data_IF_481508438305
#
_entry.id   IF_481508438305
#
_cell.length_a   1.000
_cell.length_b   1.000
_cell.length_c   1.000
_cell.angle_alpha   90.00
_cell.angle_beta   90.00
_cell.angle_gamma   90.00
#
_symmetry.space_group_name_H-M   'P 1'
#
loop_
_entity.id
_entity.type
_entity.pdbx_description
1 polymer ?
#
# COMPACT_ATOMS: atom_id res chain seq x y z
N UNK A 1 27.36 -44.04 -73.37
CA UNK A 1 25.85 -43.32 -73.37
C UNK A 1 25.28 -43.68 -71.76
N UNK A 2 25.33 -42.37 -71.45
CA UNK A 2 24.79 -41.93 -69.62
C UNK A 2 23.43 -41.91 -69.99
N UNK A 3 23.15 -42.53 -68.89
CA UNK A 3 21.34 -42.00 -68.45
C UNK A 3 21.44 -42.35 -66.87
N UNK A 4 21.19 -41.21 -65.92
CA UNK A 4 21.48 -41.35 -64.66
C UNK A 4 20.39 -39.91 -64.39
N UNK A 5 19.13 -39.88 -64.45
CA UNK A 5 18.58 -38.98 -63.73
C UNK A 5 18.45 -38.14 -62.05
N UNK A 6 18.81 -37.19 -62.55
CA UNK A 6 19.44 -36.49 -61.05
C UNK A 6 17.54 -35.73 -61.23
N UNK A 7 16.79 -36.17 -59.51
CA UNK A 7 15.36 -35.79 -58.84
C UNK A 7 16.23 -34.61 -58.37
N UNK A 8 16.01 -33.36 -58.65
CA UNK A 8 15.54 -32.43 -57.66
C UNK A 8 14.65 -32.30 -56.87
N UNK A 9 14.57 -32.81 -55.68
CA UNK A 9 13.87 -32.71 -54.41
C UNK A 9 14.52 -31.06 -54.01
N UNK A 10 13.74 -30.31 -54.06
CA UNK A 10 14.08 -28.55 -53.78
C UNK A 10 13.22 -28.83 -52.17
N UNK A 11 14.44 -29.23 -51.00
CA UNK A 11 14.02 -28.87 -49.81
C UNK A 11 13.59 -27.50 -49.20
N UNK A 12 12.22 -26.94 -49.65
CA UNK A 12 11.95 -25.68 -48.98
C UNK A 12 12.00 -26.27 -47.50
N UNK A 13 13.29 -25.42 -46.99
CA UNK A 13 13.31 -25.20 -45.68
C UNK A 13 12.48 -24.41 -45.03
N UNK A 14 11.14 -24.77 -44.41
CA UNK A 14 10.61 -24.06 -43.74
C UNK A 14 11.48 -23.87 -42.47
N UNK A 15 12.33 -22.94 -42.35
CA UNK A 15 12.44 -22.01 -41.44
C UNK A 15 11.18 -21.84 -40.13
N UNK A 16 11.69 -22.79 -39.14
CA UNK A 16 10.82 -22.71 -37.83
C UNK A 16 11.40 -21.72 -37.27
N UNK A 17 10.55 -20.71 -37.62
CA UNK A 17 11.06 -19.31 -36.64
C UNK A 17 10.57 -19.92 -34.97
N UNK A 18 11.32 -20.50 -34.60
CA UNK A 18 11.66 -21.05 -33.05
C UNK A 18 12.30 -19.92 -32.26
N UNK A 19 11.94 -18.62 -32.00
CA UNK A 19 13.18 -17.72 -31.12
C UNK A 19 11.67 -16.62 -31.14
N UNK A 20 11.73 -16.64 -29.46
CA UNK A 20 10.24 -15.52 -29.40
C UNK A 20 11.81 -13.87 -28.71
N UNK A 21 11.97 -14.08 -29.84
CA UNK A 21 12.73 -12.62 -30.18
C UNK A 21 11.78 -11.90 -29.92
N UNK A 22 10.78 -11.20 -29.30
CA UNK A 22 9.61 -9.59 -29.26
C UNK A 22 8.88 -9.87 -30.09
N UNK A 23 7.97 -11.26 -29.68
CA UNK A 23 6.41 -10.64 -30.53
C UNK A 23 6.01 -9.50 -30.53
N UNK A 24 5.59 -9.01 -32.23
CA UNK A 24 5.37 -7.35 -32.05
C UNK A 24 4.05 -7.48 -31.24
N UNK A 25 4.75 -6.02 -30.20
CA UNK A 25 4.32 -5.63 -28.95
C UNK A 25 2.85 -4.85 -29.38
N UNK A 26 2.70 -4.08 -30.53
CA UNK A 26 1.38 -3.43 -31.30
C UNK A 26 0.29 -4.84 -31.22
N UNK A 27 0.71 -5.72 -32.35
CA UNK A 27 -0.15 -6.96 -32.55
C UNK A 27 -0.61 -7.34 -30.89
N UNK A 28 0.42 -7.77 -29.98
CA UNK A 28 -0.24 -8.46 -28.94
C UNK A 28 -1.20 -7.26 -28.07
N UNK A 29 -0.84 -5.95 -28.20
CA UNK A 29 -1.67 -5.16 -27.52
C UNK A 29 -3.23 -5.24 -27.97
N UNK A 30 -2.86 -4.89 -28.95
CA UNK A 30 -4.44 -5.34 -29.76
C UNK A 30 -4.99 -6.64 -29.85
N UNK A 31 -4.38 -7.64 -29.85
CA UNK A 31 -5.85 -9.31 -29.65
C UNK A 31 -5.66 -9.18 -27.57
N UNK A 32 -5.09 -8.38 -27.00
CA UNK A 32 -5.33 -8.62 -25.50
C UNK A 32 -6.34 -7.64 -25.20
N UNK A 33 -5.87 -5.99 -25.91
CA UNK A 33 -7.88 -5.39 -25.78
C UNK A 33 -8.96 -6.02 -26.21
N UNK A 34 -9.01 -7.28 -27.21
CA UNK A 34 -10.02 -8.14 -27.43
C UNK A 34 -10.51 -8.23 -26.75
N UNK A 35 -9.27 -9.28 -26.09
CA UNK A 35 -9.58 -10.37 -24.90
C UNK A 35 -10.34 -10.07 -23.99
N UNK A 36 -10.02 -8.72 -23.69
CA UNK A 36 -10.55 -8.05 -22.06
C UNK A 36 -11.70 -7.49 -22.42
N UNK A 37 -12.14 -6.80 -23.48
CA UNK A 37 -13.10 -6.20 -23.95
C UNK A 37 -14.26 -7.53 -23.94
N UNK A 38 -14.02 -8.89 -24.63
CA UNK A 38 -15.01 -9.83 -25.17
C UNK A 38 -15.01 -10.63 -22.83
N UNK A 39 -14.52 -10.46 -22.63
CA UNK A 39 -14.44 -11.04 -21.19
C UNK A 39 -15.22 -9.85 -20.61
N UNK A 40 -15.29 -8.59 -20.28
CA UNK A 40 -15.75 -7.73 -19.78
C UNK A 40 -17.26 -7.71 -19.80
N UNK A 41 -17.47 -8.01 -21.14
CA UNK A 41 -18.88 -8.18 -22.19
C UNK A 41 -19.65 -9.21 -21.45
N UNK A 42 -18.68 -10.39 -21.57
CA UNK A 42 -19.13 -11.76 -20.69
C UNK A 42 -19.48 -11.02 -19.46
N UNK A 43 -18.92 -10.83 -18.38
CA UNK A 43 -19.14 -10.24 -16.95
C UNK A 43 -19.93 -9.39 -16.78
N UNK A 44 -20.24 -8.34 -17.51
CA UNK A 44 -20.76 -7.40 -17.28
C UNK A 44 -22.64 -7.76 -17.63
N UNK A 45 -22.81 -8.84 -18.45
CA UNK A 45 -24.03 -9.80 -18.76
C UNK A 45 -24.75 -9.03 -19.73
N UNK A 46 -24.35 -7.47 -20.55
CA UNK A 46 -25.30 -6.75 -21.37
C UNK A 46 -23.98 -6.48 -22.10
N UNK A 47 -24.47 -5.63 -23.25
CA UNK A 47 -23.78 -4.75 -24.35
C UNK A 47 -23.48 -3.31 -23.68
N UNK A 48 -22.59 -3.18 -23.19
CA UNK A 48 -22.25 -1.52 -22.77
C UNK A 48 -22.40 -0.19 -24.08
N UNK A 49 -22.35 -0.61 -25.13
CA UNK A 49 -22.32 -0.38 -26.22
C UNK A 49 -23.81 0.32 -26.65
N UNK A 50 -24.78 -0.13 -26.26
CA UNK A 50 -26.14 -0.24 -26.74
C UNK A 50 -26.82 1.09 -26.25
N UNK A 51 -27.41 1.60 -27.22
CA UNK A 51 -27.98 3.00 -27.99
C UNK A 51 -28.80 3.75 -27.27
N UNK A 52 -29.73 3.08 -26.08
CA UNK A 52 -30.42 3.61 -24.96
C UNK A 52 -29.99 5.26 -24.18
N UNK A 53 -30.29 6.32 -24.45
CA UNK A 53 -29.94 7.22 -23.66
C UNK A 53 -29.79 7.00 -22.50
N UNK A 54 -28.97 7.31 -21.12
CA UNK A 54 -29.35 7.28 -19.86
C UNK A 54 -29.92 8.36 -19.67
N UNK A 55 -31.25 8.49 -18.59
CA UNK A 55 -31.85 9.66 -18.26
C UNK A 55 -31.01 10.61 -17.12
N UNK A 56 -31.01 11.72 -17.42
CA UNK A 56 -30.33 12.73 -16.99
C UNK A 56 -30.40 12.38 -15.54
N UNK A 57 -31.34 11.96 -14.71
CA UNK A 57 -31.79 12.34 -13.21
C UNK A 57 -30.67 11.16 -13.16
N UNK A 58 -31.26 10.07 -13.74
CA UNK A 58 -30.34 8.71 -13.44
C UNK A 58 -28.90 8.58 -13.72
N UNK A 59 -28.07 9.30 -14.61
CA UNK A 59 -26.84 9.90 -14.96
C UNK A 59 -26.31 10.51 -13.46
N UNK A 60 -27.07 11.21 -13.12
CA UNK A 60 -26.52 12.48 -12.21
C UNK A 60 -25.92 11.49 -10.68
N UNK A 61 -27.24 10.48 -10.33
CA UNK A 61 -27.41 10.02 -9.13
C UNK A 61 -25.95 8.68 -9.50
N UNK A 62 -25.92 8.04 -10.67
CA UNK A 62 -25.01 7.29 -10.95
C UNK A 62 -22.98 8.09 -10.58
N UNK A 63 -23.30 8.73 -11.43
CA UNK A 63 -21.65 9.78 -10.95
C UNK A 63 -21.38 10.19 -9.69
N UNK A 64 -22.66 10.53 -8.94
CA UNK A 64 -21.81 10.75 -7.42
C UNK A 64 -21.96 9.51 -6.08
N UNK A 65 -22.72 8.30 -6.85
CA UNK A 65 -22.35 6.91 -6.22
C UNK A 65 -20.67 6.51 -6.78
N UNK A 66 -20.28 7.02 -7.81
CA UNK A 66 -18.92 6.50 -8.52
C UNK A 66 -17.77 8.00 -8.00
N UNK A 67 -17.99 9.16 -7.57
CA UNK A 67 -17.43 9.91 -6.75
C UNK A 67 -17.53 9.15 -5.74
N UNK A 68 -18.41 8.66 -5.22
CA UNK A 68 -18.33 8.23 -3.47
C UNK A 68 -17.26 6.96 -3.13
N UNK A 69 -17.59 5.68 -4.34
CA UNK A 69 -16.86 4.73 -4.26
C UNK A 69 -15.58 4.77 -4.33
N UNK A 70 -15.30 5.54 -5.51
CA UNK A 70 -13.96 6.37 -5.63
C UNK A 70 -13.26 6.61 -4.10
N UNK A 71 -14.02 7.71 -3.65
CA UNK A 71 -13.03 8.14 -2.34
C UNK A 71 -12.80 7.35 -1.06
N UNK A 72 -13.71 6.27 -1.23
CA UNK A 72 -13.86 4.84 -0.36
C UNK A 72 -12.58 3.90 -0.70
N UNK A 73 -12.84 3.96 -1.77
CA UNK A 73 -11.29 3.13 -1.83
C UNK A 73 -9.92 3.98 -1.64
N UNK A 74 -9.92 4.82 -2.55
CA UNK A 74 -8.72 6.22 -1.86
C UNK A 74 -8.14 6.39 -0.45
N UNK A 75 -9.76 6.21 0.26
CA UNK A 75 -9.66 6.32 2.47
C UNK A 75 -8.91 4.57 2.37
N UNK A 76 -9.43 3.23 1.74
CA UNK A 76 -9.48 2.14 2.03
C UNK A 76 -7.62 1.34 1.38
N UNK A 77 -7.31 2.31 0.30
CA UNK A 77 -5.56 1.83 0.19
C UNK A 77 -5.03 2.74 0.81
N UNK A 78 -5.36 3.79 1.85
CA UNK A 78 -4.74 4.72 2.45
C UNK A 78 -5.07 3.61 4.29
N UNK A 79 -6.33 3.14 3.90
CA UNK A 79 -6.61 2.39 5.65
C UNK A 79 -5.77 1.16 5.51
N UNK A 80 -4.62 0.77 5.77
CA UNK A 80 -4.14 -0.29 5.83
C UNK A 80 -4.45 -0.98 7.11
N UNK A 81 -4.50 -2.03 7.48
CA UNK A 81 -4.88 -2.95 8.67
C UNK A 81 -3.92 -2.49 10.11
N UNK A 82 -4.17 -1.27 10.59
CA UNK A 82 -3.52 -0.22 11.54
C UNK A 82 -4.23 -1.67 13.03
N UNK A 83 -3.40 -1.86 13.51
CA UNK A 83 -4.06 -2.58 15.11
C UNK A 83 -2.69 -1.05 15.92
N UNK A 84 -3.50 -1.14 17.35
CA UNK A 84 -2.98 -0.12 18.07
C UNK A 84 -2.44 -0.74 19.40
N UNK A 85 -1.23 -0.13 19.36
CA UNK A 85 -0.28 -1.00 20.68
C UNK A 85 -0.36 0.17 21.68
N UNK A 86 -0.91 -0.55 23.35
CA UNK A 86 -0.56 0.63 23.87
C UNK A 86 0.45 0.09 24.67
N UNK A 87 1.13 0.81 25.38
CA UNK A 87 2.74 0.82 25.98
C UNK A 87 2.67 1.71 27.36
N UNK A 88 2.83 1.18 28.38
CA UNK A 88 2.78 1.54 29.85
C UNK A 88 4.48 2.18 29.87
N UNK A 89 4.23 3.44 30.24
CA UNK A 89 5.00 4.22 31.31
C UNK A 89 5.78 3.84 32.41
N UNK A 90 7.13 3.27 32.71
CA UNK A 90 7.43 3.06 33.84
C UNK A 90 8.77 3.65 34.33
N UNK A 91 8.46 3.98 35.49
CA UNK A 91 10.07 4.75 36.23
C UNK A 91 11.06 3.62 36.85
N UNK A 92 11.67 4.21 37.15
CA UNK A 92 13.18 3.22 38.52
C UNK A 92 12.42 3.69 39.50
N UNK A 93 12.38 3.18 40.98
CA UNK A 93 11.69 3.86 41.91
C UNK A 93 12.96 4.26 42.69
N UNK A 94 14.28 4.67 42.40
CA UNK A 94 15.29 5.18 42.89
C UNK A 94 15.96 6.69 42.93
N UNK A 95 15.03 7.27 41.45
CA UNK A 95 15.34 8.60 41.25
C UNK A 95 14.06 9.60 41.51
N UNK A 96 14.23 10.90 41.51
CA UNK A 96 12.82 11.98 40.83
C UNK A 96 13.38 12.74 39.97
N UNK A 97 13.39 11.91 39.14
CA UNK A 97 13.44 12.42 37.23
C UNK A 97 12.38 12.66 36.58
N UNK A 98 11.85 13.40 35.74
CA UNK A 98 10.63 13.52 34.91
C UNK A 98 11.11 12.41 33.42
N UNK A 99 11.67 11.66 33.76
CA UNK A 99 12.25 10.51 32.90
C UNK A 99 11.25 8.92 33.05
N UNK A 100 10.26 8.92 32.15
CA UNK A 100 10.06 7.84 31.69
C UNK A 100 10.56 6.69 31.08
N UNK A 101 10.04 5.29 31.24
CA UNK A 101 10.77 4.17 30.18
C UNK A 101 9.61 3.62 29.65
N UNK A 102 9.28 3.47 28.35
CA UNK A 102 8.68 2.69 27.68
C UNK A 102 9.29 1.25 27.16
N UNK A 103 8.68 0.29 27.38
CA UNK A 103 9.11 -1.15 27.01
C UNK A 103 8.49 -1.50 25.52
N UNK A 104 9.03 -1.37 24.35
CA UNK A 104 8.72 -1.98 23.28
C UNK A 104 8.77 -3.09 23.26
N UNK A 105 7.57 -4.18 23.09
CA UNK A 105 7.64 -5.53 22.90
C UNK A 105 8.26 -5.80 21.68
N UNK A 106 8.28 -7.05 21.61
CA UNK A 106 8.76 -7.71 20.31
C UNK A 106 7.61 -7.42 18.97
N UNK A 107 6.15 -7.04 19.64
CA UNK A 107 5.24 -6.78 18.99
C UNK A 107 5.44 -5.35 18.02
N UNK A 108 5.91 -4.44 18.33
CA UNK A 108 6.39 -3.67 17.62
C UNK A 108 7.51 -3.31 16.58
N UNK A 109 8.33 -4.28 17.09
CA UNK A 109 9.43 -4.88 16.11
C UNK A 109 9.43 -4.94 14.57
N UNK A 110 9.69 -4.08 13.73
CA UNK A 110 9.57 -4.55 12.30
C UNK A 110 7.73 -4.02 11.50
N UNK A 111 6.78 -3.46 12.30
CA UNK A 111 5.95 -2.54 12.21
C UNK A 111 6.50 -1.19 11.75
N UNK A 112 5.70 -0.28 10.66
CA UNK A 112 5.56 0.49 10.64
C UNK A 112 4.62 1.51 11.56
N UNK A 113 4.94 2.41 12.17
CA UNK A 113 4.21 3.22 13.11
C UNK A 113 3.82 4.45 12.18
N UNK A 114 2.05 4.34 12.16
CA UNK A 114 1.41 4.99 11.52
C UNK A 114 0.89 6.31 11.93
N UNK A 115 0.43 6.24 13.30
CA UNK A 115 0.66 7.48 14.17
C UNK A 115 0.90 6.66 15.34
N UNK A 116 1.44 8.17 16.50
CA UNK A 116 1.58 8.00 17.82
C UNK A 116 1.11 8.77 18.52
N UNK A 117 0.92 8.76 20.09
CA UNK A 117 0.11 9.09 20.57
C UNK A 117 0.97 9.29 22.09
N UNK A 118 1.15 10.05 22.97
CA UNK A 118 1.48 10.01 24.43
C UNK A 118 0.26 10.46 25.34
N UNK A 119 -0.68 9.93 25.79
CA UNK A 119 -1.69 10.04 27.00
C UNK A 119 -0.60 10.50 28.46
N UNK A 120 -1.44 11.81 28.48
CA UNK A 120 -0.68 12.60 29.99
C UNK A 120 -1.18 12.40 31.10
N UNK A 121 -1.62 12.52 32.04
CA UNK A 121 -2.47 13.08 33.40
C UNK A 121 -1.49 14.10 34.01
N UNK A 122 -2.19 15.84 33.97
CA UNK A 122 -1.72 16.17 34.83
C UNK A 122 -2.73 16.84 36.22
N UNK A 123 -1.97 17.37 37.04
CA UNK A 123 -2.40 17.21 38.33
C UNK A 123 -2.21 18.95 38.39
N UNK A 124 -2.82 19.83 38.48
CA UNK A 124 -2.97 21.13 38.58
C UNK A 124 -3.07 21.60 39.97
N UNK A 125 -2.27 22.35 40.88
CA UNK A 125 -2.69 22.68 41.96
C UNK A 125 -3.63 23.74 42.37
N UNK A 126 -4.08 23.78 43.61
CA UNK A 126 -5.62 24.74 43.69
C UNK A 126 -5.40 26.04 43.79
N UNK A 127 -6.09 26.27 42.56
CA UNK A 127 -6.46 27.68 42.60
C UNK A 127 -8.04 28.13 42.40
N UNK A 128 -8.39 29.11 41.39
CA UNK A 128 -10.17 29.21 41.09
C UNK A 128 -10.79 28.75 40.46
N UNK A 129 -11.87 28.02 40.93
CA UNK A 129 -12.71 27.01 40.13
C UNK A 129 -13.03 27.06 38.87
N UNK A 130 -13.00 28.18 38.77
CA UNK A 130 -14.01 28.85 37.18
C UNK A 130 -12.72 29.15 36.22
N UNK A 131 -11.34 29.02 36.37
CA UNK A 131 -10.40 29.19 35.56
C UNK A 131 -9.68 28.20 34.93
N UNK A 132 -9.28 28.35 33.64
CA UNK A 132 -8.61 26.97 32.41
C UNK A 132 -6.88 27.79 32.74
N UNK A 133 -6.00 26.95 33.10
CA UNK A 133 -4.73 27.75 33.19
C UNK A 133 -4.46 26.80 31.71
N UNK A 134 -3.35 27.65 30.79
CA UNK A 134 -2.58 27.09 29.90
C UNK A 134 -1.49 26.88 29.85
N UNK A 135 -1.32 25.47 29.86
CA UNK A 135 0.52 24.92 29.91
C UNK A 135 0.93 23.88 28.59
N UNK A 136 2.15 24.50 28.37
CA UNK A 136 2.56 23.44 27.38
C UNK A 136 3.34 22.67 27.86
N UNK A 137 2.78 21.37 27.41
CA UNK A 137 3.42 19.92 27.82
C UNK A 137 4.63 19.45 26.53
N UNK A 138 5.50 19.53 27.13
CA UNK A 138 6.98 19.09 26.14
C UNK A 138 7.36 17.59 26.12
N UNK A 139 7.84 17.25 25.29
CA UNK A 139 8.67 15.60 25.25
C UNK A 139 9.77 15.94 24.42
N UNK A 140 10.83 15.41 25.20
CA UNK A 140 11.98 15.06 25.01
C UNK A 140 12.07 13.42 24.77
N UNK A 141 13.47 13.05 23.96
CA UNK A 141 14.18 11.80 23.74
C UNK A 141 15.14 11.99 24.61
N UNK A 142 15.23 11.24 25.37
CA UNK A 142 16.62 11.06 26.00
C UNK A 142 18.21 10.81 25.60
N UNK A 143 19.19 11.77 25.79
CA UNK A 143 20.56 11.26 25.02
C UNK A 143 21.18 10.00 26.00
N UNK A 144 22.05 9.76 25.62
CA UNK A 144 22.80 8.27 26.14
C UNK A 144 23.24 9.16 26.99
N UNK A 145 23.91 10.57 27.60
CA UNK A 145 23.84 10.76 29.01
C UNK A 145 22.83 11.32 29.75
N UNK A 146 21.55 11.00 29.71
CA UNK A 146 20.82 10.89 30.54
C UNK A 146 20.11 12.41 30.14
N UNK A 147 20.12 13.22 29.56
CA UNK A 147 20.00 14.65 29.72
C UNK A 147 18.88 14.68 28.39
N UNK A 148 18.26 15.57 28.49
CA UNK A 148 17.17 15.88 27.18
C UNK A 148 17.63 16.45 25.93
N UNK A 149 17.17 15.45 25.16
CA UNK A 149 17.87 15.18 23.85
C UNK A 149 17.08 15.87 22.47
N UNK A 150 16.61 15.51 21.88
CA UNK A 150 15.51 15.90 20.43
C UNK A 150 14.29 16.04 20.73
N UNK A 151 13.30 17.46 21.18
CA UNK A 151 12.23 17.53 21.34
C UNK A 151 11.12 16.98 19.98
N UNK A 152 10.35 15.62 20.89
CA UNK A 152 9.91 15.01 20.03
C UNK A 152 8.22 15.21 19.77
N UNK A 153 7.65 16.61 20.86
CA UNK A 153 6.15 17.09 20.74
C UNK A 153 6.24 18.12 21.44
N UNK A 154 5.79 18.84 20.69
CA UNK A 154 5.13 20.37 21.64
C UNK A 154 3.62 20.52 21.70
N UNK A 155 2.92 20.61 22.51
CA UNK A 155 1.80 21.04 22.81
C UNK A 155 1.19 21.88 24.17
N UNK A 156 0.39 22.94 23.25
CA UNK A 156 -0.65 23.78 24.17
C UNK A 156 -1.91 23.25 24.38
N UNK A 157 -1.71 23.36 25.71
CA UNK A 157 -3.25 22.50 26.56
C UNK A 157 -3.73 23.76 27.58
N UNK A 158 -5.25 23.88 27.28
CA UNK A 158 -5.77 24.56 28.59
C UNK A 158 -6.68 23.13 29.57
N UNK A 159 -5.85 22.85 30.72
CA UNK A 159 -6.34 22.42 31.60
C UNK A 159 -7.28 23.07 32.68
N UNK A 160 -8.57 22.25 33.23
CA UNK A 160 -9.38 23.11 34.21
C UNK A 160 -8.43 23.20 35.78
N UNK A 161 -8.57 23.88 36.37
CA UNK A 161 -8.11 24.25 37.75
C UNK A 161 -8.78 23.11 38.63
N UNK A 162 -7.63 22.63 39.68
CA UNK A 162 -8.67 21.62 40.73
C UNK A 162 -9.26 19.93 39.94
N UNK A 163 -8.53 19.70 38.86
CA UNK A 163 -9.16 18.61 38.65
C UNK A 163 -7.62 17.12 37.71
N UNK A 164 -7.38 16.19 38.15
CA UNK A 164 -6.85 15.30 36.80
C UNK A 164 -7.13 15.45 35.57
N UNK A 165 -6.55 16.31 34.92
CA UNK A 165 -6.97 16.29 33.58
C UNK A 165 -5.97 15.06 32.05
N UNK A 166 -6.62 14.58 31.66
CA UNK A 166 -6.41 13.67 31.00
C UNK A 166 -6.35 14.39 29.41
N UNK A 167 -4.78 14.54 28.84
CA UNK A 167 -4.33 14.60 27.36
C UNK A 167 -4.12 13.99 26.77
N UNK A 168 -4.12 13.75 25.28
CA UNK A 168 -3.83 12.87 24.37
C UNK A 168 -2.77 13.74 23.40
N UNK A 169 -1.55 13.46 23.57
CA UNK A 169 -0.63 14.44 22.32
C UNK A 169 0.01 13.84 21.59
N UNK A 170 -0.45 14.29 20.27
CA UNK A 170 0.41 13.65 18.56
C UNK A 170 2.09 13.45 18.65
N UNK A 171 2.68 12.66 18.69
CA UNK A 171 3.78 12.22 18.40
C UNK A 171 4.28 12.45 17.21
N UNK A 172 5.85 12.74 16.77
CA UNK A 172 6.26 12.61 15.51
C UNK A 172 6.62 11.22 15.56
N UNK A 173 5.87 10.13 14.37
CA UNK A 173 5.63 9.00 14.21
C UNK A 173 7.29 8.63 13.93
N UNK A 174 7.94 9.45 12.80
CA UNK A 174 9.52 9.23 12.91
C UNK A 174 10.68 8.73 13.39
N UNK A 175 10.44 9.80 14.58
CA UNK A 175 11.07 9.92 16.08
C UNK A 175 10.87 8.39 16.50
N UNK A 176 9.46 8.37 16.92
CA UNK A 176 8.74 6.89 17.44
C UNK A 176 9.29 5.44 16.62
N UNK A 177 9.73 5.65 15.73
CA UNK A 177 9.87 4.46 14.71
C UNK A 177 11.50 4.24 15.25
N UNK A 178 12.15 5.48 15.03
CA UNK A 178 13.94 4.78 15.43
C UNK A 178 13.89 4.71 16.74
N UNK A 179 12.89 5.26 17.67
CA UNK A 179 13.56 4.75 19.33
C UNK A 179 12.79 3.44 19.45
N UNK A 180 11.73 3.40 19.19
CA UNK A 180 11.21 1.71 19.09
C UNK A 180 12.33 1.08 18.54
N UNK A 181 13.05 0.96 17.73
CA UNK A 181 13.95 -0.11 17.58
C UNK A 181 15.35 -0.11 18.41
N UNK A 182 15.31 0.68 19.42
CA UNK A 182 16.05 0.41 20.57
C UNK A 182 15.95 -0.62 21.69
N UNK A 183 14.19 -1.52 21.65
CA UNK A 183 13.25 -1.84 22.41
C UNK A 183 12.97 -1.29 24.10
N UNK A 184 13.81 -0.25 24.42
CA UNK A 184 13.47 0.86 25.03
C UNK A 184 13.33 2.23 24.87
N UNK A 185 12.15 2.90 25.03
CA UNK A 185 12.85 4.40 24.79
C UNK A 185 12.39 5.37 26.71
N UNK A 186 13.11 6.33 26.56
CA UNK A 186 13.46 6.76 27.71
C UNK A 186 13.07 8.25 26.83
N UNK A 187 11.80 8.67 27.20
CA UNK A 187 11.11 10.42 27.41
C UNK A 187 10.98 10.85 28.83
N UNK A 188 11.78 12.05 28.33
CA UNK A 188 11.01 13.39 29.23
C UNK A 188 10.31 14.10 28.92
N UNK A 189 9.04 14.38 30.09
CA UNK A 189 7.49 14.28 29.91
C UNK A 189 7.56 15.74 30.89
N UNK A 190 7.33 17.01 30.38
CA UNK A 190 7.33 18.24 31.04
C UNK A 190 6.09 18.91 31.18
N UNK A 191 5.08 19.56 31.79
CA UNK A 191 4.27 20.66 32.37
C UNK A 191 4.73 21.54 33.19
N UNK A 192 5.74 22.16 32.89
CA UNK A 192 6.57 23.08 33.36
C UNK A 192 5.55 23.99 33.87
N UNK A 193 4.84 24.61 35.35
CA UNK A 193 4.22 26.02 35.62
C UNK A 193 4.51 26.43 36.89
N UNK A 194 5.32 27.62 37.25
CA UNK A 194 5.85 28.31 37.87
C UNK A 194 7.04 27.32 38.95
N UNK A 195 7.29 26.66 38.02
CA UNK A 195 8.61 25.68 38.68
C UNK A 195 8.50 24.36 39.16
N UNK A 196 7.18 24.01 38.94
CA UNK A 196 6.27 22.55 39.24
C UNK A 196 6.15 21.83 37.79
N UNK A 197 6.59 20.42 37.98
CA UNK A 197 6.39 19.85 36.98
C UNK A 197 4.78 19.00 37.46
N UNK A 198 3.74 19.64 36.47
CA UNK A 198 2.48 19.24 36.73
C UNK A 198 1.91 17.80 36.06
N UNK A 199 2.88 16.94 35.37
CA UNK A 199 2.69 15.50 34.98
C UNK A 199 2.13 14.88 36.06
N UNK A 200 1.85 13.45 36.07
CA UNK A 200 1.71 12.60 36.99
C UNK A 200 2.56 11.79 36.25
N UNK A 201 3.39 11.43 37.10
CA UNK A 201 4.71 10.13 36.57
C UNK A 201 4.24 9.10 37.21
N UNK A 202 4.71 7.48 36.45
CA UNK A 202 3.94 6.66 37.16
C UNK A 202 4.77 6.24 38.54
N UNK A 203 4.13 5.74 39.71
CA UNK A 203 4.62 5.16 41.21
C UNK A 203 3.90 6.73 42.39
N UNK A 204 3.54 7.84 41.31
CA UNK A 204 2.49 8.41 42.54
C UNK A 204 1.31 8.52 42.86
N UNK A 205 0.67 7.55 42.22
CA UNK A 205 -0.30 7.04 42.29
C UNK A 205 -0.65 5.88 42.81
N UNK A 206 -1.26 6.30 44.20
CA UNK A 206 -1.25 4.12 45.24
C UNK A 206 -2.11 3.10 44.37
N UNK A 207 -2.75 3.67 43.69
CA UNK A 207 -3.81 2.86 42.25
C UNK A 207 -3.22 2.27 41.48
N UNK A 208 -2.54 1.18 41.53
CA UNK A 208 -1.98 0.61 40.55
C UNK A 208 -2.35 0.34 39.62
N UNK A 209 -3.80 0.46 39.15
CA UNK A 209 -4.24 -0.07 37.76
C UNK A 209 -4.61 1.49 37.28
N UNK A 210 -4.55 2.67 37.75
CA UNK A 210 -4.26 3.98 36.64
C UNK A 210 -3.01 4.45 36.41
N UNK A 211 -2.58 3.54 35.21
CA UNK A 211 -1.08 4.29 34.16
C UNK A 211 -0.96 6.02 33.78
N UNK A 212 -0.49 6.86 34.42
CA UNK A 212 -1.00 7.95 34.22
C UNK A 212 0.14 8.54 32.94
N UNK A 213 0.93 7.85 32.73
CA UNK A 213 1.48 7.52 31.43
C UNK A 213 1.56 6.59 30.41
N UNK A 214 1.15 6.92 29.19
CA UNK A 214 1.09 5.40 28.50
C UNK A 214 1.27 6.08 26.46
N UNK A 215 1.84 5.37 25.76
CA UNK A 215 2.60 5.37 24.42
C UNK A 215 0.69 4.66 23.89
N UNK A 216 0.12 5.63 22.85
CA UNK A 216 -0.51 5.00 21.96
C UNK A 216 -0.17 4.93 20.95
N UNK A 217 0.19 3.47 19.93
CA UNK A 217 0.67 3.38 18.67
C UNK A 217 -0.16 2.67 17.98
N UNK A 218 -0.45 3.61 16.69
CA UNK A 218 -0.87 3.03 14.98
C UNK A 218 -0.06 2.35 14.71
N UNK A 219 -0.02 1.34 14.38
CA UNK A 219 1.06 -0.05 13.50
C UNK A 219 0.45 -0.29 12.48
N UNK A 220 0.90 -0.37 11.73
CA UNK A 220 0.45 -1.17 10.22
C UNK A 220 1.74 -2.75 10.09
N UNK A 221 1.39 -3.60 9.56
CA UNK A 221 2.64 -4.18 9.01
C UNK A 221 3.41 -3.46 8.25
N UNK A 222 4.54 -3.51 8.18
CA UNK A 222 5.78 -2.97 6.81
C UNK A 222 5.18 -3.39 5.88
N UNK A 223 4.64 -2.33 4.94
CA UNK A 223 4.89 -3.16 2.97
C UNK A 223 5.74 -3.94 2.83
N UNK A 224 5.81 -4.98 3.02
CA UNK A 224 6.80 -5.80 1.45
C UNK A 224 6.31 -5.03 0.82
N UNK A 225 7.32 -3.91 0.41
CA UNK A 225 7.44 -3.18 -1.13
C UNK A 225 6.50 -4.12 -1.79
N UNK A 226 4.96 -4.25 -2.20
CA UNK A 226 4.26 -4.88 -3.39
C UNK A 226 5.12 -4.21 -4.16
N UNK A 227 5.76 -5.09 -4.67
CA UNK A 227 6.85 -4.96 -6.08
C UNK A 227 5.92 -4.50 -6.62
N UNK A 228 6.45 -3.17 -7.28
CA UNK A 228 5.45 -2.42 -8.52
C UNK A 228 5.80 -3.09 -9.68
N UNK A 229 4.61 -3.61 -10.15
CA UNK A 229 5.04 -4.26 -11.12
C UNK A 229 5.73 -4.21 -11.90
N UNK A 230 7.00 -5.08 -12.38
CA UNK A 230 8.30 -4.13 -13.45
C UNK A 230 7.66 -3.92 -14.63
N UNK A 231 7.21 -3.27 -15.00
CA UNK A 231 6.39 -2.33 -15.93
C UNK A 231 7.36 -2.68 -17.21
N UNK A 232 7.07 -2.60 -18.64
CA UNK A 232 7.67 -2.35 -19.50
C UNK A 232 8.57 -1.21 -19.92
N UNK A 233 9.59 -0.91 -20.58
CA UNK A 233 10.01 0.73 -21.31
C UNK A 233 10.01 0.55 -22.48
N UNK A 234 9.28 1.26 -23.12
CA UNK A 234 9.06 1.32 -24.30
C UNK A 234 10.21 1.31 -25.59
N UNK A 235 11.65 1.64 -24.92
CA UNK A 235 12.88 1.83 -26.34
C UNK A 235 13.30 0.92 -25.75
N UNK A 236 13.46 -0.31 -25.31
CA UNK A 236 14.63 -1.65 -25.14
C UNK A 236 13.98 -2.30 -25.67
N UNK A 237 15.02 -2.99 -26.90
CA UNK A 237 14.58 -4.04 -27.92
C UNK A 237 14.74 -5.55 -27.62
N UNK A 238 15.44 -5.55 -26.31
CA UNK A 238 16.02 -6.83 -25.42
C UNK A 238 15.52 -6.43 -23.96
N UNK A 239 14.02 -6.31 -24.14
CA UNK A 239 13.78 -5.80 -22.41
C UNK A 239 13.15 -7.24 -21.71
N UNK A 240 13.83 -7.49 -20.44
CA UNK A 240 13.02 -8.94 -19.89
C UNK A 240 11.55 -8.83 -19.85
N UNK A 241 11.20 -10.16 -18.97
CA UNK A 241 9.96 -10.40 -19.28
C UNK A 241 9.23 -9.06 -17.89
N UNK A 242 8.45 -8.71 -18.50
CA UNK A 242 7.89 -7.31 -17.56
C UNK A 242 6.07 -7.42 -17.90
N UNK A 243 5.81 -6.34 -17.52
CA UNK A 243 3.98 -6.27 -17.64
C UNK A 243 3.95 -4.71 -18.60
N UNK A 244 3.68 -4.87 -19.54
CA UNK A 244 3.41 -3.84 -20.04
C UNK A 244 1.75 -3.18 -19.83
N UNK A 245 2.08 -1.95 -20.17
CA UNK A 245 0.05 -0.87 -19.75
C UNK A 245 -0.14 -0.13 -20.65
N UNK A 246 -1.31 0.05 -21.23
CA UNK A 246 -2.09 1.11 -22.37
C UNK A 246 -2.68 1.30 -21.70
N UNK A 247 -3.47 2.27 -22.32
CA UNK A 247 -4.83 3.09 -21.01
C UNK A 247 -5.77 3.22 -22.70
N UNK A 248 -6.71 2.79 -22.20
CA UNK A 248 -7.85 2.75 -22.76
C UNK A 248 -9.06 3.38 -22.17
N UNK A 249 -9.41 4.63 -22.97
CA UNK A 249 -10.55 5.46 -23.07
C UNK A 249 -12.36 4.53 -22.97
N UNK A 250 -12.87 4.68 -21.92
CA UNK A 250 -14.62 4.58 -21.94
C UNK A 250 -15.12 4.68 -23.28
N UNK A 251 -15.17 6.36 -23.06
CA UNK A 251 -15.47 6.93 -24.55
C UNK A 251 -15.31 6.61 -26.02
N UNK A 252 -14.04 6.28 -26.59
CA UNK A 252 -13.47 5.46 -27.62
C UNK A 252 -13.92 4.19 -27.57
N UNK A 253 -14.72 3.47 -27.24
CA UNK A 253 -15.19 2.00 -26.97
C UNK A 253 -16.49 2.21 -27.33
N UNK A 254 -17.22 3.35 -26.83
CA UNK A 254 -18.57 3.38 -26.94
C UNK A 254 -19.63 3.31 -25.97
N UNK A 255 -18.97 2.95 -24.86
CA UNK A 255 -19.60 2.20 -23.61
C UNK A 255 -20.20 3.27 -22.74
N UNK A 256 -21.44 3.93 -23.65
CA UNK A 256 -22.15 5.29 -23.18
C UNK A 256 -22.13 4.71 -21.55
N UNK A 257 -23.11 3.76 -21.17
CA UNK A 257 -23.63 3.22 -20.11
C UNK A 257 -22.38 2.62 -18.86
N UNK A 258 -20.98 2.52 -19.11
CA UNK A 258 -20.14 2.78 -17.73
C UNK A 258 -20.08 3.81 -17.80
N UNK A 259 -19.82 4.45 -16.09
CA UNK A 259 -20.01 5.54 -15.29
C UNK A 259 -18.52 5.81 -14.72
N UNK A 260 -17.97 4.40 -14.37
CA UNK A 260 -16.63 4.45 -13.69
C UNK A 260 -16.27 3.06 -14.21
N UNK A 261 -14.85 3.19 -14.01
CA UNK A 261 -13.68 3.95 -14.25
C UNK A 261 -13.92 4.81 -15.79
N UNK A 262 -13.44 5.94 -15.62
CA UNK A 262 -13.60 6.83 -16.99
C UNK A 262 -12.48 6.17 -17.98
N UNK A 263 -11.51 5.55 -17.43
CA UNK A 263 -10.64 4.62 -18.35
C UNK A 263 -10.20 3.28 -18.04
N UNK A 264 -9.98 2.63 -18.60
CA UNK A 264 -8.98 1.39 -17.49
C UNK A 264 -7.74 0.98 -17.83
N UNK A 265 -6.65 0.46 -17.20
CA UNK A 265 -5.76 -0.13 -18.01
C UNK A 265 -5.79 -0.85 -18.55
N UNK A 266 -5.09 -1.77 -19.69
CA UNK A 266 -4.99 -2.25 -20.85
C UNK A 266 -3.37 -3.07 -20.11
N UNK A 267 -3.80 -3.99 -19.39
CA UNK A 267 -2.17 -4.72 -18.91
C UNK A 267 -1.93 -5.79 -19.62
N UNK A 268 -0.68 -6.46 -19.70
CA UNK A 268 -0.20 -7.74 -20.31
C UNK A 268 1.02 -8.25 -20.54
N UNK A 269 1.42 -9.48 -20.31
CA UNK A 269 3.41 -9.53 -20.94
C UNK A 269 3.54 -9.25 -22.00
N UNK A 270 4.89 -8.61 -21.57
CA UNK A 270 5.80 -9.33 -23.07
C UNK A 270 7.23 -9.40 -22.48
N UNK A 271 8.67 -8.84 -23.54
CA UNK A 271 9.56 -9.00 -23.08
C UNK A 271 10.28 -10.79 -23.33
N UNK A 272 12.16 -10.50 -22.99
CA UNK A 272 12.51 -11.82 -23.29
C UNK A 272 13.04 -12.87 -21.97
N UNK A 273 12.65 -13.85 -22.20
CA UNK A 273 12.89 -14.90 -20.66
C UNK A 273 14.17 -15.54 -20.98
N UNK A 274 15.16 -15.36 -21.91
CA UNK A 274 16.02 -15.68 -22.40
C UNK A 274 17.41 -15.28 -20.92
N UNK A 275 17.30 -14.78 -20.16
CA UNK A 275 18.47 -13.91 -19.21
C UNK A 275 17.38 -15.06 -18.25
N UNK A 276 16.15 -14.30 -17.76
CA UNK A 276 15.12 -15.27 -16.50
C UNK A 276 15.79 -16.95 -15.91
N UNK A 277 16.50 -17.52 -16.93
CA UNK A 277 17.07 -18.81 -16.85
C UNK A 277 18.79 -18.31 -15.97
N UNK A 278 18.53 -17.52 -15.44
CA UNK A 278 19.76 -17.38 -14.09
C UNK A 278 19.05 -17.20 -12.43
N UNK A 279 18.16 -17.27 -12.76
CA UNK A 279 17.08 -17.34 -11.56
C UNK A 279 17.65 -18.26 -10.34
N UNK A 280 18.18 -18.44 -9.59
CA UNK A 280 18.67 -19.34 -9.09
C UNK A 280 18.21 -20.51 -8.29
N UNK A 281 16.95 -21.03 -8.65
CA UNK A 281 15.99 -21.77 -8.23
C UNK A 281 16.26 -23.12 -9.46
N UNK A 282 16.92 -22.97 -10.51
CA UNK A 282 16.88 -24.27 -11.36
C UNK A 282 18.83 -24.79 -11.62
N UNK A 283 19.25 -25.59 -11.52
CA UNK A 283 20.13 -26.21 -11.46
C UNK A 283 20.75 -26.35 -12.92
N UNK A 284 22.06 -25.36 -13.09
CA UNK A 284 22.71 -25.01 -14.05
C UNK A 284 22.65 -26.21 -15.17
N UNK A 285 22.73 -27.22 -15.11
CA UNK A 285 22.56 -28.87 -15.90
C UNK A 285 21.20 -28.43 -16.74
N UNK A 286 20.26 -28.30 -16.20
CA UNK A 286 18.82 -28.01 -16.40
C UNK A 286 18.74 -27.03 -17.55
N UNK A 287 18.96 -25.78 -16.81
CA UNK A 287 18.89 -24.66 -17.81
C UNK A 287 19.77 -24.60 -19.04
N UNK A 288 21.08 -25.60 -19.44
CA UNK A 288 21.42 -26.07 -19.97
C UNK A 288 21.14 -27.20 -21.14
N UNK A 289 20.35 -27.99 -20.24
CA UNK A 289 19.86 -29.27 -21.01
C UNK A 289 18.25 -28.43 -21.74
N UNK A 290 17.75 -27.48 -21.17
CA UNK A 290 16.34 -26.77 -21.69
C UNK A 290 16.69 -25.99 -23.13
N UNK A 291 17.83 -25.92 -23.14
CA UNK A 291 18.52 -24.49 -24.28
C UNK A 291 19.39 -25.45 -25.35
N UNK A 292 19.15 -26.91 -24.47
CA UNK A 292 20.22 -27.88 -25.86
C UNK A 292 18.94 -28.51 -27.00
N UNK A 293 17.92 -28.84 -25.76
CA UNK A 293 16.68 -29.36 -26.78
C UNK A 293 15.94 -28.03 -27.33
N UNK A 294 15.98 -27.03 -26.91
CA UNK A 294 15.11 -26.53 -27.72
C UNK A 294 13.88 -25.50 -27.51
N UNK A 295 14.13 -26.12 -25.80
CA UNK A 295 12.74 -25.57 -24.93
C UNK A 295 12.53 -23.86 -24.53
N UNK A 296 12.01 -22.93 -25.51
CA UNK A 296 12.41 -21.85 -24.94
C UNK A 296 11.25 -21.25 -23.77
N UNK A 297 11.11 -20.58 -22.82
CA UNK A 297 10.37 -19.90 -22.00
C UNK A 297 9.71 -18.89 -22.64
N UNK A 298 8.24 -19.11 -21.79
CA UNK A 298 7.52 -17.87 -22.57
C UNK A 298 7.48 -16.76 -21.23
N UNK A 299 6.90 -15.48 -21.81
CA UNK A 299 6.66 -14.26 -20.46
C UNK A 299 4.99 -14.61 -20.44
N UNK A 300 4.81 -15.11 -19.30
CA UNK A 300 3.49 -15.03 -19.04
C UNK A 300 2.67 -14.44 -17.72
N UNK A 301 1.54 -14.35 -17.44
CA UNK A 301 0.69 -13.90 -16.45
C UNK A 301 0.82 -14.72 -15.08
N UNK A 302 1.40 -14.24 -14.50
CA UNK A 302 1.49 -15.08 -12.88
C UNK A 302 0.42 -14.52 -12.05
N UNK A 303 0.43 -12.97 -11.70
CA UNK A 303 -0.64 -12.85 -10.68
C UNK A 303 -1.80 -11.78 -11.71
N UNK A 304 -3.42 -11.81 -11.28
CA UNK A 304 -4.16 -11.14 -12.21
C UNK A 304 -4.70 -10.27 -10.74
N UNK A 305 -5.75 -9.19 -11.18
CA UNK A 305 -5.64 -8.24 -10.21
C UNK A 305 -7.70 -8.06 -10.65
N UNK A 306 -8.29 -7.84 -9.70
CA UNK A 306 -9.95 -7.33 -9.92
C UNK A 306 -9.86 -5.97 -10.22
N UNK A 307 -10.66 -5.06 -10.38
CA UNK A 307 -11.30 -3.73 -10.42
C UNK A 307 -12.47 -3.74 -10.29
N UNK A 308 -13.03 -2.65 -10.18
CA UNK A 308 -14.73 -2.42 -9.59
C UNK A 308 -15.27 -1.14 -11.20
N UNK A 309 -16.32 -1.72 -11.39
CA UNK A 309 -17.10 -1.14 -12.08
C UNK A 309 -18.50 -0.57 -11.65
N UNK A 310 -19.08 0.39 -12.76
CA UNK A 310 -20.40 1.21 -12.28
C UNK A 310 -20.90 1.38 -13.22
N UNK A 311 -21.78 0.57 -13.92
CA UNK A 311 -22.44 0.74 -15.10
C UNK A 311 -24.05 1.08 -14.62
N UNK A 312 -24.83 1.58 -15.63
CA UNK A 312 -26.34 1.33 -16.09
C UNK A 312 -26.69 0.73 -16.66
N UNK A 313 -27.40 -0.34 -16.16
CA UNK A 313 -28.55 -1.84 -16.98
C UNK A 313 -29.33 -0.48 -18.14
N UNK A 314 -30.07 -2.05 -18.91
CA UNK A 314 -30.94 -1.21 -20.24
C UNK A 314 -32.64 -0.93 -19.21
N UNK A 315 -32.72 -0.86 -17.79
CA UNK A 315 -33.69 -1.08 -17.34
C UNK A 315 -33.63 0.30 -16.20
N UNK A 316 -32.08 1.56 -16.44
CA UNK A 316 -31.92 2.18 -15.53
C UNK A 316 -31.50 1.85 -14.33
N UNK A 317 -31.24 0.40 -13.89
CA UNK A 317 -30.32 0.16 -12.79
C UNK A 317 -29.42 0.71 -12.73
N UNK A 318 -28.71 1.72 -11.42
CA UNK A 318 -27.09 1.60 -11.11
C UNK A 318 -26.51 0.39 -10.42
N UNK A 319 -25.28 -0.31 -10.81
CA UNK A 319 -25.07 -1.57 -10.02
C UNK A 319 -23.28 -0.92 -10.46
N UNK A 320 -22.70 -1.64 -9.12
CA UNK A 320 -21.68 -1.56 -8.64
C UNK A 320 -20.99 -2.71 -8.87
N UNK A 321 -19.97 -3.09 -9.86
CA UNK A 321 -19.43 -4.57 -9.53
C UNK A 321 -17.94 -4.85 -9.70
N UNK A 322 -17.78 -5.38 -8.86
CA UNK A 322 -16.43 -6.12 -8.77
C UNK A 322 -16.24 -7.00 -10.21
N UNK A 323 -15.24 -6.95 -10.95
CA UNK A 323 -14.78 -7.51 -11.88
C UNK A 323 -13.48 -8.16 -11.43
N UNK A 324 -13.12 -9.23 -11.95
CA UNK A 324 -11.91 -10.14 -11.14
C UNK A 324 -11.20 -10.96 -12.00
N UNK A 325 -9.73 -10.99 -11.82
CA UNK A 325 -9.00 -11.21 -12.92
C UNK A 325 -9.11 -11.09 -14.42
N UNK A 326 -9.14 -9.48 -14.36
CA UNK A 326 -9.20 -8.60 -15.44
C UNK A 326 -7.32 -7.74 -15.75
N UNK A 327 -7.04 -7.45 -15.08
CA UNK A 327 -5.46 -6.62 -15.14
C UNK A 327 -4.80 -7.95 -14.74
N UNK A 328 -3.81 -7.82 -15.34
CA UNK A 328 -2.36 -8.73 -15.16
C UNK A 328 -1.31 -7.99 -14.18
N UNK A 329 -1.62 -8.14 -12.63
CA UNK A 329 -0.52 -7.40 -11.65
C UNK A 329 1.45 -7.96 -12.04
N UNK A 330 1.50 -9.05 -12.42
CA UNK A 330 2.68 -9.39 -12.21
C UNK A 330 3.21 -10.63 -13.57
N UNK A 331 4.27 -10.47 -14.46
CA UNK A 331 4.66 -11.54 -15.15
C UNK A 331 5.65 -12.23 -14.56
N UNK A 332 5.79 -13.40 -15.29
CA UNK A 332 6.66 -14.47 -15.05
C UNK A 332 7.13 -15.22 -16.42
N UNK A 333 8.21 -15.87 -16.55
CA UNK A 333 8.75 -16.68 -17.57
C UNK A 333 8.68 -18.24 -16.89
N UNK A 334 8.09 -19.21 -17.87
CA UNK A 334 7.73 -20.47 -17.56
C UNK A 334 8.20 -21.39 -18.80
#
# INVERSE_FOLDING_TARGET
>A
MLLALLLLVGAATVAAEGQCAGCNLPLKQEIRKQEVLADLKGKLGFDPSQAKPIPAKVLARAQAIARHSQRLRDDQDDAEVTEAIHVWGSQDEDEETNEVRFHFKTDVKGRAIEKAYLHVYIDTPESKPEERRGVSIMVYETNEDGMKGELIASHHVLTPTHAFAHHKIHLNADALERIAHKSVAILIVEAIDDGVNLVVLPGQIEDSATHPLSLELIVSEKKRVRRTPNFCEEDLPTQPCCVYQTVVKITELGWNRVIAPDSFPLTGCAGSCERAAVNYTMPPALSALQSAVGLSTCCHPTKYESTTMIYVTEDDNIVEKVIENIYVARCGCS
#
